data_IF_134577916457
#
_entry.id   IF_134577916457
#
_cell.length_a   1.000
_cell.length_b   1.000
_cell.length_c   1.000
_cell.angle_alpha   90.00
_cell.angle_beta   90.00
_cell.angle_gamma   90.00
#
_symmetry.space_group_name_H-M   'P 1'
#
loop_
_entity.id
_entity.type
_entity.pdbx_description
1 polymer ?
#
# COMPACT_ATOMS: atom_id res chain seq x y z
N UNK A 1 2.32 18.24 21.57
CA UNK A 1 2.95 17.47 20.21
C UNK A 1 2.42 15.81 20.40
N UNK A 2 1.56 15.50 19.18
CA UNK A 2 1.00 14.19 19.83
C UNK A 2 1.64 13.50 17.89
N UNK A 3 2.63 12.34 18.85
CA UNK A 3 3.49 11.74 17.60
C UNK A 3 2.68 10.91 16.41
N UNK A 4 1.11 10.53 16.80
CA UNK A 4 0.38 9.55 16.45
C UNK A 4 0.17 10.20 15.48
N UNK A 5 -0.29 11.75 15.17
CA UNK A 5 -0.93 12.84 13.92
C UNK A 5 0.29 12.87 13.24
N UNK A 6 1.28 13.07 13.56
CA UNK A 6 2.67 12.84 12.46
C UNK A 6 2.95 11.70 12.04
N UNK A 7 3.15 10.72 12.72
CA UNK A 7 3.14 9.55 11.80
C UNK A 7 2.16 9.06 10.94
N UNK A 8 0.91 9.70 11.24
CA UNK A 8 -0.32 9.40 10.21
C UNK A 8 -0.30 10.26 9.07
N UNK A 9 0.26 11.77 9.05
CA UNK A 9 0.28 12.39 7.98
C UNK A 9 1.02 12.00 7.18
N UNK A 10 2.36 12.25 7.68
CA UNK A 10 3.96 11.36 7.24
C UNK A 10 3.16 10.06 6.41
N UNK A 11 2.28 9.13 7.10
CA UNK A 11 2.11 8.00 6.49
C UNK A 11 1.74 8.14 5.40
N UNK A 12 0.29 9.26 4.94
CA UNK A 12 -0.11 8.94 3.94
C UNK A 12 0.65 9.98 2.69
N UNK A 13 1.90 11.22 3.32
CA UNK A 13 2.03 11.19 1.93
C UNK A 13 3.50 11.12 1.99
N UNK A 14 4.05 9.23 2.27
CA UNK A 14 4.58 8.57 1.94
C UNK A 14 5.03 8.03 0.85
N UNK A 15 6.48 7.53 0.12
CA UNK A 15 6.48 7.04 -0.82
C UNK A 15 5.38 5.46 -1.50
N UNK A 16 5.29 4.77 0.08
CA UNK A 16 4.52 3.41 0.05
C UNK A 16 3.21 3.61 -0.39
N UNK A 17 2.79 5.37 0.32
CA UNK A 17 1.18 5.56 0.04
C UNK A 17 1.11 6.45 -1.01
N UNK A 18 1.47 7.71 -1.41
CA UNK A 18 0.92 8.46 -2.18
C UNK A 18 0.72 8.39 -3.36
N UNK A 19 1.38 7.15 -3.95
CA UNK A 19 1.47 6.85 -5.88
C UNK A 19 -0.01 6.06 -5.94
N UNK A 20 0.07 5.25 -4.81
CA UNK A 20 -1.58 4.17 -4.51
C UNK A 20 -2.58 4.73 -4.08
N UNK A 21 -2.37 6.21 -3.54
CA UNK A 21 -4.07 6.70 -3.01
C UNK A 21 -4.34 7.74 -4.28
N UNK A 22 -5.08 7.54 -5.22
CA UNK A 22 -5.09 8.33 -6.43
C UNK A 22 -5.95 9.25 -6.27
N UNK A 23 -6.29 9.57 -4.97
CA UNK A 23 -7.57 10.69 -4.10
C UNK A 23 -6.47 11.74 -3.78
N UNK A 24 -5.38 11.44 -2.76
CA UNK A 24 -4.60 11.82 -2.38
C UNK A 24 -3.31 12.66 -3.60
N UNK A 25 -3.09 11.48 -4.37
CA UNK A 25 -2.28 12.31 -5.90
C UNK A 25 -2.69 13.06 -6.37
N UNK A 26 -4.21 13.12 -6.42
CA UNK A 26 -4.62 14.17 -7.74
C UNK A 26 -4.31 15.36 -7.23
N UNK A 27 -4.75 15.45 -5.46
CA UNK A 27 -4.98 16.66 -4.97
C UNK A 27 -3.31 17.16 -5.05
N UNK A 28 -2.39 16.74 -4.62
CA UNK A 28 -1.11 16.90 -4.62
C UNK A 28 -0.74 17.63 -6.05
N UNK A 29 -1.24 16.81 -7.50
CA UNK A 29 -0.90 16.93 -8.65
C UNK A 29 -1.76 18.38 -9.04
N UNK A 30 -2.70 18.68 -8.38
CA UNK A 30 -3.53 20.09 -8.72
C UNK A 30 -2.60 21.20 -8.41
N UNK A 31 -1.90 21.13 -7.55
CA UNK A 31 -1.21 22.51 -7.25
C UNK A 31 0.29 22.04 -7.57
N UNK A 32 0.65 23.59 -8.62
CA UNK A 32 1.81 23.11 -9.07
C UNK A 32 3.44 22.85 -7.91
N UNK A 33 2.80 23.09 -6.41
CA UNK A 33 4.06 23.26 -5.57
C UNK A 33 3.12 21.79 -4.44
N UNK A 34 2.55 21.00 -4.70
CA UNK A 34 1.79 20.27 -4.37
C UNK A 34 1.47 20.06 -2.64
N UNK A 35 0.88 21.43 -2.57
CA UNK A 35 -0.18 21.75 -1.82
C UNK A 35 -1.24 21.08 -1.64
N UNK A 36 -1.55 20.91 -0.55
CA UNK A 36 -2.68 19.91 -0.10
C UNK A 36 -3.60 21.16 0.99
N UNK A 37 -4.88 21.16 1.00
CA UNK A 37 -5.88 21.85 2.05
C UNK A 37 -5.75 21.46 3.47
N UNK A 38 -5.54 21.70 4.56
CA UNK A 38 -5.39 20.93 5.75
C UNK A 38 -6.77 20.34 6.06
N UNK A 39 -7.89 20.76 5.73
CA UNK A 39 -9.19 20.49 6.06
C UNK A 39 -9.60 19.15 5.28
N UNK A 40 -9.22 19.06 4.03
CA UNK A 40 -9.53 17.74 3.13
C UNK A 40 -8.73 16.39 4.10
N UNK A 41 -7.39 17.10 4.73
CA UNK A 41 -6.70 16.15 5.10
C UNK A 41 -7.06 15.65 6.68
N UNK A 42 -7.37 16.47 7.33
CA UNK A 42 -8.36 16.13 8.36
C UNK A 42 -9.75 15.00 8.53
N UNK A 43 -10.23 15.43 6.95
CA UNK A 43 -11.08 14.28 6.58
C UNK A 43 -11.29 12.97 6.54
N UNK A 44 -9.75 12.76 6.72
CA UNK A 44 -9.56 11.21 6.19
C UNK A 44 -9.28 10.45 7.96
N UNK A 45 -10.60 9.59 7.21
CA UNK A 45 -11.01 8.55 8.52
C UNK A 45 -9.66 7.57 9.58
N UNK A 46 -8.83 7.75 9.21
CA UNK A 46 -7.98 7.75 10.52
C UNK A 46 -6.78 8.75 11.20
N UNK A 47 -7.19 10.07 10.48
CA UNK A 47 -6.58 11.26 10.79
C UNK A 47 -7.89 11.63 11.61
N UNK A 48 -9.22 11.24 11.43
CA UNK A 48 -10.66 11.84 11.96
C UNK A 48 -10.74 10.97 13.73
N UNK A 49 -10.14 9.93 13.24
CA UNK A 49 -10.69 9.00 15.06
C UNK A 49 -9.26 9.77 15.59
N UNK A 50 -8.05 10.40 15.55
CA UNK A 50 -7.23 10.66 16.36
C UNK A 50 -7.59 12.28 16.91
N UNK A 51 -7.80 13.30 15.91
CA UNK A 51 -8.54 14.41 15.78
C UNK A 51 -9.52 14.89 14.95
N UNK A 52 -10.31 15.64 14.91
CA UNK A 52 -10.79 16.98 14.36
C UNK A 52 -10.21 17.90 14.31
N UNK A 53 -9.42 18.58 15.26
CA UNK A 53 -9.49 20.29 15.26
C UNK A 53 -8.00 20.45 14.83
N UNK A 54 -7.94 21.15 13.66
CA UNK A 54 -7.04 21.42 12.45
C UNK A 54 -6.19 22.14 13.36
N UNK A 55 -5.92 23.09 14.32
CA UNK A 55 -5.27 23.43 15.19
C UNK A 55 -4.38 22.77 15.95
N UNK A 56 -4.70 21.46 16.50
CA UNK A 56 -3.88 20.10 17.13
C UNK A 56 -2.91 19.64 15.99
N UNK A 57 -3.66 19.52 14.86
CA UNK A 57 -2.97 18.88 13.61
C UNK A 57 -1.93 19.98 12.86
N UNK A 58 -2.42 21.09 12.61
CA UNK A 58 -1.30 22.17 12.84
C UNK A 58 0.22 22.06 13.65
N UNK A 59 -0.38 22.45 14.86
CA UNK A 59 0.64 21.90 15.69
C UNK A 59 1.55 21.03 15.94
N UNK A 60 0.96 19.89 15.66
CA UNK A 60 1.89 18.59 15.34
C UNK A 60 2.78 18.49 14.44
N UNK A 61 2.24 19.24 13.31
CA UNK A 61 3.01 18.92 11.90
C UNK A 61 3.68 19.74 12.14
N UNK A 62 4.41 20.84 12.51
CA UNK A 62 5.27 21.60 12.78
C UNK A 62 6.37 21.18 12.97
N UNK A 63 6.24 19.84 13.69
CA UNK A 63 7.90 18.83 14.60
C UNK A 63 7.80 18.03 13.02
N UNK A 64 6.85 17.91 12.36
CA UNK A 64 7.20 16.85 10.75
C UNK A 64 8.73 17.24 10.07
N UNK A 65 9.23 16.10 9.83
CA UNK A 65 10.45 16.54 9.12
C UNK A 65 10.44 16.33 7.50
N UNK A 66 9.03 15.53 7.70
CA UNK A 66 8.90 14.94 6.14
C UNK A 66 6.90 15.74 5.40
N UNK A 67 6.72 16.83 6.44
CA UNK A 67 5.40 17.45 5.93
C UNK A 67 5.96 19.08 6.08
N UNK A 68 5.55 20.05 5.67
CA UNK A 68 5.62 21.43 5.75
C UNK A 68 4.50 21.53 5.75
N UNK A 69 4.28 22.66 6.41
CA UNK A 69 3.07 23.62 6.99
C UNK A 69 3.33 24.92 6.25
N UNK A 70 2.24 25.22 5.26
CA UNK A 70 2.21 26.74 5.16
C UNK A 70 2.16 27.96 6.32
N UNK A 71 2.56 29.23 5.54
CA UNK A 71 2.64 30.28 6.62
C UNK A 71 1.08 30.32 7.27
N UNK A 72 0.09 30.65 6.69
CA UNK A 72 -1.18 30.32 6.78
C UNK A 72 -1.72 29.66 7.88
N UNK A 73 -1.11 28.32 8.02
CA UNK A 73 -1.61 27.17 8.59
C UNK A 73 -2.40 26.43 7.75
N UNK A 74 -3.33 26.78 6.61
CA UNK A 74 -3.86 26.00 6.36
C UNK A 74 -4.27 25.06 5.47
N UNK A 75 -2.63 24.67 4.65
CA UNK A 75 -2.44 23.38 3.56
C UNK A 75 -0.98 23.23 4.34
N UNK A 76 -0.66 22.21 3.69
CA UNK A 76 0.89 21.41 3.68
C UNK A 76 0.86 20.61 2.53
N UNK A 77 2.13 20.13 2.42
CA UNK A 77 2.73 19.54 1.52
C UNK A 77 3.80 18.44 1.67
N UNK A 78 4.15 17.76 0.60
CA UNK A 78 4.90 16.80 1.05
C UNK A 78 6.52 17.32 0.73
N UNK A 79 7.81 17.74 1.74
CA UNK A 79 8.99 17.98 1.20
C UNK A 79 9.67 17.27 0.10
N UNK A 80 9.47 16.21 0.24
CA UNK A 80 10.51 15.18 -0.86
C UNK A 80 9.58 15.57 -1.90
N UNK A 81 10.04 15.37 -2.93
CA UNK A 81 9.43 15.69 -4.34
C UNK A 81 8.66 13.51 -4.27
N UNK A 82 7.71 13.42 -5.38
CA UNK A 82 6.90 12.97 -5.69
C UNK A 82 7.74 11.97 -5.97
N UNK A 83 7.95 10.14 -5.81
CA UNK A 83 8.38 9.17 -6.34
C UNK A 83 7.77 9.11 -7.37
N UNK A 84 9.13 7.93 -8.32
CA UNK A 84 8.51 7.79 -9.24
C UNK A 84 8.28 6.27 -9.06
N UNK A 85 7.22 5.92 -10.24
CA UNK A 85 6.24 4.43 -9.99
C UNK A 85 7.53 2.92 -9.97
N UNK A 86 8.37 2.78 -9.26
CA UNK A 86 9.02 1.22 -8.82
C UNK A 86 8.58 0.08 -9.46
N UNK A 87 8.80 -0.39 -9.65
CA UNK A 87 7.76 -1.35 -10.20
C UNK A 87 8.15 -2.88 -9.17
N UNK A 88 9.86 -2.69 -8.86
CA UNK A 88 10.38 -3.48 -7.84
C UNK A 88 9.34 -3.73 -6.79
N UNK A 89 8.35 -3.42 -6.45
CA UNK A 89 7.36 -2.95 -5.43
C UNK A 89 6.33 -4.40 -5.50
N UNK A 90 6.21 -5.02 -6.77
CA UNK A 90 5.76 -6.18 -6.51
C UNK A 90 6.79 -7.38 -6.40
N UNK A 91 7.94 -7.38 -6.32
CA UNK A 91 8.37 -8.51 -5.96
C UNK A 91 8.56 -8.13 -4.38
N UNK A 92 8.52 -7.21 -3.54
CA UNK A 92 8.47 -7.60 -2.55
C UNK A 92 7.17 -7.22 -1.48
N UNK A 93 5.45 -7.20 -2.09
CA UNK A 93 4.68 -6.97 -2.29
C UNK A 93 3.93 -9.10 -2.29
N UNK A 94 2.97 -8.72 -1.02
CA UNK A 94 2.58 -10.73 -0.62
C UNK A 94 0.82 -10.35 -1.50
N UNK A 95 0.51 -11.12 -1.37
CA UNK A 95 -1.04 -11.30 -1.57
C UNK A 95 -1.64 -12.50 -0.22
N UNK A 96 -2.18 -12.05 0.49
CA UNK A 96 -2.87 -12.96 1.30
C UNK A 96 -4.75 -13.28 1.10
N UNK A 97 -5.21 -14.41 0.64
CA UNK A 97 -6.45 -14.77 0.72
C UNK A 97 -7.08 -15.97 1.46
N UNK A 98 -7.74 -16.49 1.48
CA UNK A 98 -8.71 -17.87 1.61
C UNK A 98 -7.87 -17.91 3.33
N UNK A 99 -8.11 -16.48 3.94
CA UNK A 99 -8.15 -16.60 5.45
C UNK A 99 -9.42 -17.76 6.18
N UNK A 100 -8.88 -18.30 7.34
CA UNK A 100 -9.63 -19.26 7.84
C UNK A 100 -11.20 -18.23 8.66
N UNK A 101 -11.95 -19.35 8.86
CA UNK A 101 -13.25 -18.91 9.26
C UNK A 101 -13.16 -17.96 10.54
N UNK A 102 -14.08 -17.20 10.59
CA UNK A 102 -13.66 -16.17 11.64
C UNK A 102 -12.33 -15.24 11.67
N UNK A 103 -11.86 -14.90 11.11
CA UNK A 103 -10.66 -14.40 10.86
C UNK A 103 -10.92 -12.83 10.97
N UNK A 104 -10.35 -12.12 12.18
CA UNK A 104 -10.53 -10.46 12.06
C UNK A 104 -9.23 -9.92 11.19
N UNK A 105 -9.77 -9.73 10.10
CA UNK A 105 -9.16 -9.50 8.63
C UNK A 105 -8.95 -8.32 8.35
N UNK A 106 -8.05 -7.06 9.17
CA UNK A 106 -8.22 -5.48 9.27
C UNK A 106 -6.84 -4.87 9.01
N UNK A 107 -6.65 -3.46 8.67
CA UNK A 107 -5.74 -3.13 8.43
C UNK A 107 -4.45 -3.22 9.40
N UNK A 108 -5.13 -2.85 10.81
CA UNK A 108 -4.79 -3.16 11.99
C UNK A 108 -4.07 -4.20 12.65
N UNK A 109 -5.21 -5.53 12.24
CA UNK A 109 -4.67 -6.64 12.84
C UNK A 109 -3.78 -7.43 11.71
N UNK A 110 -3.22 -7.23 10.46
CA UNK A 110 -2.50 -7.48 9.93
C UNK A 110 -1.10 -6.51 9.73
N UNK A 111 -1.43 -5.70 10.43
CA UNK A 111 0.11 -4.76 10.36
C UNK A 111 0.58 -5.36 11.60
N UNK A 112 -0.50 -5.46 12.80
CA UNK A 112 0.44 -6.06 14.48
C UNK A 112 0.75 -7.54 14.02
N UNK A 113 0.01 -8.13 13.25
CA UNK A 113 0.67 -9.40 13.20
C UNK A 113 2.04 -9.48 12.67
N UNK A 114 2.09 -8.64 11.59
CA UNK A 114 3.51 -8.84 10.70
C UNK A 114 4.10 -7.99 11.30
N UNK A 115 4.46 -6.81 12.45
CA UNK A 115 5.22 -5.88 13.46
C UNK A 115 5.56 -7.05 14.59
N UNK A 116 4.89 -7.52 15.18
CA UNK A 116 4.91 -8.76 16.42
C UNK A 116 6.10 -9.37 15.93
N UNK A 117 5.60 -9.92 14.95
CA UNK A 117 6.93 -11.17 14.36
C UNK A 117 8.10 -10.49 13.60
N UNK A 118 8.49 -9.41 13.77
CA UNK A 118 9.78 -9.28 13.68
C UNK A 118 9.62 -8.30 12.22
N UNK A 119 8.79 -8.62 11.39
CA UNK A 119 8.81 -8.26 9.73
C UNK A 119 7.62 -6.78 9.66
N UNK A 120 7.39 -5.67 10.16
CA UNK A 120 7.04 -4.74 9.93
C UNK A 120 6.48 -4.34 8.46
N UNK A 121 5.03 -4.21 7.93
CA UNK A 121 4.97 -4.34 6.78
C UNK A 121 5.31 -2.21 6.39
N UNK A 122 5.47 -1.84 5.21
CA UNK A 122 5.70 -0.82 4.90
C UNK A 122 4.45 -0.17 4.48
N UNK A 123 3.23 -1.01 4.00
CA UNK A 123 1.72 -0.60 3.28
C UNK A 123 1.08 -2.19 3.82
N UNK A 124 -0.18 -1.87 4.55
CA UNK A 124 -1.19 -3.07 4.63
C UNK A 124 -2.45 -2.35 3.42
N UNK A 125 -2.86 -3.11 2.66
CA UNK A 125 -4.35 -3.24 2.23
C UNK A 125 -5.06 -3.72 2.36
N UNK A 126 -6.03 -3.73 2.53
CA UNK A 126 -7.65 -5.14 3.13
C UNK A 126 -8.75 -4.45 2.24
N UNK A 127 -8.78 -5.42 1.02
CA UNK A 127 -9.34 -5.34 -0.45
C UNK A 127 -10.97 -6.31 -0.32
N UNK A 128 -11.81 -6.05 0.08
CA UNK A 128 -13.12 -6.78 0.10
C UNK A 128 -13.65 -7.03 -1.51
N UNK A 129 -13.81 -8.27 -1.68
CA UNK A 129 -14.98 -8.47 -2.40
C UNK A 129 -16.18 -7.87 -2.91
N UNK A 130 -16.50 -7.93 -4.81
CA UNK A 130 -17.09 -6.95 -5.31
C UNK A 130 -17.32 -5.47 -4.96
N UNK A 131 -15.56 -5.04 -4.79
CA UNK A 131 -15.01 -3.98 -4.82
C UNK A 131 -14.42 -3.47 -5.59
N UNK A 132 -14.19 -2.20 -6.60
CA UNK A 132 -13.83 -2.02 -7.60
C UNK A 132 -12.11 -2.41 -7.01
N UNK A 133 -11.20 -3.11 -8.18
CA UNK A 133 -9.86 -2.82 -7.14
C UNK A 133 -9.10 -1.78 -7.83
N UNK A 134 -8.13 -2.13 -7.28
CA UNK A 134 -6.90 -0.36 -7.34
C UNK A 134 -6.29 -0.67 -8.81
N UNK A 135 -6.04 0.49 -9.55
CA UNK A 135 -5.78 0.18 -10.81
C UNK A 135 -4.40 -0.23 -10.79
N UNK A 136 -3.78 -0.07 -9.54
CA UNK A 136 -1.84 -0.37 -9.55
C UNK A 136 -2.10 -1.92 -9.69
N UNK A 137 -2.71 -2.38 -9.30
CA UNK A 137 -3.50 -4.20 -8.66
C UNK A 137 -4.22 -4.99 -10.20
N UNK A 138 -4.63 -4.46 -11.13
CA UNK A 138 -5.13 -4.97 -12.13
C UNK A 138 -4.56 -5.87 -12.71
N UNK A 139 -3.04 -5.66 -13.25
CA UNK A 139 -2.85 -6.47 -13.72
C UNK A 139 -2.03 -7.97 -12.59
N UNK A 140 -2.15 -7.50 -11.70
CA UNK A 140 -2.20 -8.87 -10.50
C UNK A 140 -3.32 -9.80 -10.19
N UNK A 141 -4.40 -8.65 -10.61
CA UNK A 141 -5.56 -9.68 -10.50
C UNK A 141 -5.16 -10.70 -11.56
N UNK A 142 -4.89 -11.17 -12.82
CA UNK A 142 -4.62 -11.40 -13.47
C UNK A 142 -4.13 -13.29 -13.15
N UNK A 143 -3.23 -12.64 -12.31
CA UNK A 143 -2.25 -13.88 -11.55
C UNK A 143 -2.61 -14.57 -10.35
N UNK A 144 -4.07 -13.67 -9.62
CA UNK A 144 -4.46 -13.57 -8.11
C UNK A 144 -5.72 -13.72 -8.28
N UNK A 145 -6.61 -14.61 -8.69
CA UNK A 145 -8.06 -14.42 -9.25
C UNK A 145 -8.71 -14.44 -7.70
N UNK A 146 -8.05 -14.47 -6.86
CA UNK A 146 -8.45 -14.46 -5.45
C UNK A 146 -9.15 -12.51 -5.57
N UNK A 147 -8.16 -11.74 -6.30
CA UNK A 147 -8.15 -10.02 -6.27
C UNK A 147 -9.71 -9.86 -6.88
N UNK A 148 -10.78 -9.18 -5.60
CA UNK A 148 -11.97 -8.73 -6.12
C UNK A 148 -13.18 -9.83 -6.01
N UNK A 149 -12.70 -11.21 -5.62
CA UNK A 149 -13.56 -12.07 -5.30
C UNK A 149 -13.62 -12.78 -4.02
N UNK A 150 -12.60 -12.50 -3.35
CA UNK A 150 -12.60 -12.97 -1.95
C UNK A 150 -11.97 -11.55 -0.93
N UNK A 151 -12.10 -11.52 -0.14
CA UNK A 151 -10.90 -10.66 0.93
C UNK A 151 -9.35 -11.53 1.18
N UNK A 152 -8.80 -10.11 0.71
CA UNK A 152 -7.41 -9.93 0.56
C UNK A 152 -6.53 -9.00 0.92
N UNK A 153 -5.54 -9.34 1.92
CA UNK A 153 -4.87 -8.85 2.38
C UNK A 153 -3.42 -8.58 1.76
N UNK A 154 -3.42 -7.30 0.74
CA UNK A 154 -2.05 -7.07 -0.01
C UNK A 154 -0.95 -5.84 0.67
N UNK A 155 0.04 -6.89 1.03
CA UNK A 155 1.03 -6.32 2.54
C UNK A 155 2.47 -6.02 1.60
N UNK A 156 2.89 -4.93 1.53
CA UNK A 156 4.06 -4.50 1.28
C UNK A 156 5.37 -4.53 1.88
N UNK A 157 6.00 -4.56 2.10
CA UNK A 157 7.34 -4.98 2.55
C UNK A 157 8.59 -4.25 2.31
N UNK A 158 9.33 -3.32 3.16
CA UNK A 158 10.86 -2.71 3.20
C UNK A 158 11.60 -3.95 1.72
N UNK A 159 11.48 -5.17 1.81
CA UNK A 159 12.47 -5.38 0.85
C UNK A 159 11.69 -7.15 1.16
N UNK A 160 12.60 -7.99 -0.34
CA UNK A 160 11.83 -8.60 -0.63
C UNK A 160 11.92 -10.33 0.00
N UNK A 161 13.16 -10.48 1.05
CA UNK A 161 13.85 -10.89 2.01
C UNK A 161 12.24 -11.01 3.30
N UNK A 162 11.69 -9.68 3.28
CA UNK A 162 11.00 -9.75 4.25
C UNK A 162 9.86 -10.57 3.73
N UNK A 163 9.22 -10.28 3.17
CA UNK A 163 8.06 -10.37 2.09
C UNK A 163 8.19 -12.22 2.01
N UNK A 164 9.04 -13.16 1.44
CA UNK A 164 9.45 -14.21 1.62
C UNK A 164 8.85 -14.67 3.04
N UNK A 165 9.85 -14.41 4.22
CA UNK A 165 9.30 -15.04 5.45
C UNK A 165 8.28 -14.58 6.34
N UNK A 166 7.33 -13.62 5.64
CA UNK A 166 6.19 -13.59 5.52
C UNK A 166 5.07 -14.10 5.33
N UNK A 167 5.46 -14.73 3.71
CA UNK A 167 4.48 -15.85 3.28
C UNK A 167 4.94 -17.17 4.15
N UNK A 168 5.81 -17.53 4.63
CA UNK A 168 6.12 -18.83 5.09
C UNK A 168 5.29 -18.44 7.07
N UNK A 169 5.40 -17.45 7.61
CA UNK A 169 4.47 -16.96 8.79
C UNK A 169 3.26 -16.77 8.60
N UNK A 170 2.97 -16.29 7.47
CA UNK A 170 1.29 -16.78 7.44
C UNK A 170 0.96 -18.23 7.32
N UNK A 171 1.18 -19.05 6.26
CA UNK A 171 1.06 -20.04 6.03
C UNK A 171 1.12 -21.19 7.53
N UNK A 172 2.28 -20.63 8.38
CA UNK A 172 2.78 -21.47 9.61
C UNK A 172 1.34 -20.88 10.53
N UNK A 173 0.82 -19.72 10.60
CA UNK A 173 -0.42 -19.19 11.64
C UNK A 173 -1.72 -19.32 10.94
N UNK A 174 -1.99 -19.34 9.66
CA UNK A 174 -3.30 -19.51 8.72
C UNK A 174 -3.88 -20.74 8.62
N UNK A 175 -2.64 -21.46 8.40
CA UNK A 175 -2.67 -23.24 7.54
C UNK A 175 -2.51 -22.97 6.04
N UNK A 176 -4.15 -22.82 5.82
CA UNK A 176 -4.61 -23.65 4.30
C UNK A 176 -5.04 -21.93 3.61
N UNK A 177 -4.08 -21.00 4.09
CA UNK A 177 -3.96 -19.31 3.32
C UNK A 177 -3.30 -19.81 2.32
N UNK A 178 -3.53 -18.90 1.47
CA UNK A 178 -3.44 -18.35 -0.29
C UNK A 178 -2.69 -17.36 0.38
N UNK A 179 -1.17 -17.71 0.54
CA UNK A 179 -0.64 -16.84 0.35
C UNK A 179 0.74 -16.63 -0.64
N UNK A 180 0.90 -15.63 -1.49
CA UNK A 180 2.09 -15.02 -2.62
C UNK A 180 2.76 -14.33 -2.85
N UNK A 181 3.62 -14.08 -3.12
CA UNK A 181 4.09 -12.86 -4.02
C UNK A 181 3.50 -12.15 -5.03
N UNK A 182 2.62 -10.84 -5.25
CA UNK A 182 1.98 -10.25 -6.00
C UNK A 182 2.37 -10.31 -7.11
N UNK A 183 3.84 -10.14 -7.52
CA UNK A 183 4.42 -10.31 -8.89
C UNK A 183 4.55 -12.37 -8.57
N UNK A 184 4.62 -13.39 -9.34
CA UNK A 184 4.20 -14.91 -10.06
C UNK A 184 5.45 -14.31 -10.38
N UNK A 185 6.51 -14.40 -10.34
CA UNK A 185 8.38 -15.03 -11.11
C UNK A 185 7.44 -16.58 -11.64
N UNK A 186 7.06 -16.34 -13.09
CA UNK A 186 6.94 -18.08 -13.38
C UNK A 186 8.34 -18.63 -13.19
N UNK A 187 8.63 -19.23 -12.62
CA UNK A 187 9.70 -20.52 -12.28
C UNK A 187 9.04 -21.58 -13.17
N UNK A 188 9.00 -21.84 -14.35
CA UNK A 188 8.26 -22.59 -15.14
C UNK A 188 9.04 -24.09 -14.64
N UNK A 189 8.36 -24.53 -13.72
CA UNK A 189 9.04 -26.32 -13.81
C UNK A 189 8.14 -26.76 -14.89
N UNK A 190 8.74 -27.88 -15.66
CA UNK A 190 8.12 -28.28 -16.96
C UNK A 190 6.21 -29.37 -17.31
N UNK A 191 5.81 -28.35 -18.08
CA UNK A 191 5.87 -28.92 -19.48
C UNK A 191 4.55 -28.30 -19.99
N UNK A 192 4.14 -28.23 -21.45
CA UNK A 192 3.32 -27.55 -22.58
C UNK A 192 3.94 -26.22 -22.99
N UNK A 193 4.12 -26.60 -24.12
CA UNK A 193 4.95 -25.23 -24.93
C UNK A 193 4.19 -24.50 -26.12
N UNK A 194 3.14 -23.86 -25.84
CA UNK A 194 2.79 -22.58 -26.03
C UNK A 194 1.95 -21.90 -25.44
N UNK A 195 2.31 -21.55 -24.46
CA UNK A 195 1.83 -20.64 -23.45
C UNK A 195 3.38 -19.50 -23.07
N UNK A 196 4.61 -20.01 -23.17
CA UNK A 196 5.68 -18.98 -23.24
C UNK A 196 6.23 -17.65 -23.92
N UNK A 197 5.36 -18.05 -25.01
CA UNK A 197 5.81 -16.87 -25.94
C UNK A 197 4.85 -15.77 -26.16
N UNK A 198 3.91 -15.77 -25.27
CA UNK A 198 3.09 -14.63 -25.09
C UNK A 198 3.85 -13.68 -23.81
N UNK A 199 4.21 -14.17 -22.99
CA UNK A 199 4.52 -13.50 -21.38
C UNK A 199 5.69 -12.43 -21.80
N UNK A 200 6.95 -13.26 -22.18
CA UNK A 200 7.95 -12.46 -22.39
C UNK A 200 7.85 -11.17 -23.81
N UNK A 201 6.84 -11.40 -24.59
CA UNK A 201 5.91 -10.45 -25.60
C UNK A 201 5.54 -8.99 -24.81
N UNK A 202 4.46 -8.93 -24.10
CA UNK A 202 3.84 -8.85 -22.66
C UNK A 202 4.31 -8.00 -22.22
N UNK A 203 5.66 -8.41 -21.61
CA UNK A 203 6.73 -7.36 -20.55
C UNK A 203 7.50 -6.40 -21.43
N UNK A 204 7.84 -6.62 -22.37
CA UNK A 204 8.83 -6.03 -22.90
C UNK A 204 7.92 -5.01 -23.86
N UNK A 205 7.14 -5.44 -24.67
CA UNK A 205 6.37 -4.30 -25.74
C UNK A 205 5.45 -2.79 -25.13
N UNK A 206 5.43 -2.65 -23.74
CA UNK A 206 5.26 -1.63 -23.28
C UNK A 206 6.23 -0.95 -22.75
N UNK A 207 7.40 -0.56 -23.45
CA UNK A 207 8.47 0.26 -22.95
C UNK A 207 8.62 0.75 -24.05
N UNK A 208 7.70 1.41 -25.11
CA UNK A 208 7.68 2.69 -26.02
C UNK A 208 6.59 2.52 -26.36
N UNK A 209 5.59 3.76 -25.25
CA UNK A 209 4.36 3.95 -26.06
C UNK A 209 3.70 4.89 -24.85
#
# INVERSE_FOLDING_TARGET
MNEKIIKQCEFYFSDANILKDQFLLNLVKSSKEGWVDLSVIAGFKKLQSLTTDLSVIRQSLAASTKIEVSEDGNTIRRIDPLPVWDKSVYYRTIILSEFPENSNVTVESIQEFFTINGHPPSLVRVLFPNRKIPSDLKRSQILHNQLGVKICAVVEFPNRPDALKAINLSRSHWGKIYAYLLCKLIFHFKYSSLVCMMFTSFFNKNIVG
#
